data_IF_898606320294
#
_entry.id   IF_898606320294
#
_cell.length_a   1.000
_cell.length_b   1.000
_cell.length_c   1.000
_cell.angle_alpha   90.00
_cell.angle_beta   90.00
_cell.angle_gamma   90.00
#
_symmetry.space_group_name_H-M   'P 1'
#
loop_
_entity.id
_entity.type
_entity.pdbx_description
1 polymer ?
#
# COMPACT_ATOMS: atom_id res chain seq x y z
N UNK A 1 -4.68 -4.74 19.77
CA UNK A 1 -5.19 -3.72 20.68
C UNK A 1 -4.69 -2.01 20.76
N UNK A 2 -3.09 -2.26 21.40
CA UNK A 2 -2.85 -1.31 21.41
C UNK A 2 -2.01 -0.65 20.33
N UNK A 3 -1.63 -1.19 19.38
CA UNK A 3 -0.79 -0.66 18.06
C UNK A 3 -2.05 -0.16 17.15
N UNK A 4 -3.34 0.03 17.12
CA UNK A 4 -4.35 0.25 16.68
C UNK A 4 -4.37 1.73 17.26
N UNK A 5 -4.79 1.82 18.85
CA UNK A 5 -4.79 3.17 19.63
C UNK A 5 -3.43 3.88 18.99
N UNK A 6 -1.97 3.31 19.07
CA UNK A 6 -1.47 4.39 18.85
C UNK A 6 -1.37 4.91 17.22
N UNK A 7 -2.18 4.13 16.30
CA UNK A 7 -2.28 4.85 15.29
C UNK A 7 -3.19 5.43 15.06
N UNK A 8 -4.24 5.42 15.82
CA UNK A 8 -5.13 6.44 16.05
C UNK A 8 -4.78 7.53 16.74
N UNK A 9 -3.91 7.51 17.32
CA UNK A 9 -3.68 8.70 18.67
C UNK A 9 -2.45 9.50 17.37
N UNK A 10 -2.07 8.79 16.69
CA UNK A 10 -1.01 9.77 15.67
C UNK A 10 -1.84 10.03 14.32
N UNK A 11 -2.67 9.46 13.97
CA UNK A 11 -4.01 9.90 12.94
C UNK A 11 -4.78 11.08 13.25
N UNK A 12 -4.90 11.06 14.60
CA UNK A 12 -4.87 12.08 15.19
C UNK A 12 -3.95 13.88 15.38
N UNK A 13 -3.10 13.41 15.83
CA UNK A 13 -2.08 14.26 15.65
C UNK A 13 -1.44 15.11 14.59
N UNK A 14 -1.42 13.94 13.08
CA UNK A 14 -1.69 14.07 12.00
C UNK A 14 -2.38 15.05 11.49
N UNK A 15 -3.75 15.18 11.71
CA UNK A 15 -5.05 16.21 11.97
C UNK A 15 -4.99 17.81 12.11
N UNK A 16 -4.01 17.74 13.16
CA UNK A 16 -3.56 19.24 13.59
C UNK A 16 -2.34 20.06 13.06
N UNK A 17 -1.94 18.86 12.24
CA UNK A 17 -0.76 19.73 11.12
C UNK A 17 -0.89 20.37 9.39
N UNK A 18 -0.08 21.05 9.59
CA UNK A 18 -0.21 21.43 7.48
C UNK A 18 -0.67 20.32 6.98
N UNK A 19 -1.46 20.53 6.26
CA UNK A 19 -1.82 19.21 5.23
C UNK A 19 -1.41 19.44 3.59
N UNK A 20 0.05 19.46 3.99
CA UNK A 20 0.91 19.16 2.76
C UNK A 20 1.13 17.39 2.42
N UNK A 21 0.89 17.41 1.35
CA UNK A 21 1.32 16.11 0.70
C UNK A 21 1.83 14.98 1.47
N UNK A 22 2.99 15.51 2.26
CA UNK A 22 3.56 14.20 3.08
C UNK A 22 2.42 14.10 4.22
N UNK A 23 2.10 14.99 4.88
CA UNK A 23 0.97 14.39 5.83
C UNK A 23 -0.04 13.68 5.59
N UNK A 24 -0.77 14.42 4.25
CA UNK A 24 -1.95 13.54 3.99
C UNK A 24 -1.54 11.99 3.40
N UNK A 25 -0.31 12.05 2.72
CA UNK A 25 0.64 10.45 2.69
C UNK A 25 0.13 9.37 4.01
N UNK A 26 1.28 10.06 5.10
CA UNK A 26 0.97 9.45 6.09
C UNK A 26 -0.33 9.13 6.68
N UNK A 27 -1.49 10.14 6.20
CA UNK A 27 -2.99 9.82 6.90
C UNK A 27 -3.44 9.42 6.39
N UNK A 28 -3.09 9.17 5.50
CA UNK A 28 -3.82 7.74 4.64
C UNK A 28 -3.48 6.54 4.61
N UNK A 29 -2.16 6.26 4.45
CA UNK A 29 -1.77 4.99 5.20
C UNK A 29 -2.23 4.76 6.43
N UNK A 30 -2.36 5.41 7.41
CA UNK A 30 -2.74 5.44 9.16
C UNK A 30 -4.45 5.19 8.83
N UNK A 31 -4.54 5.86 8.30
CA UNK A 31 -6.44 5.75 7.93
C UNK A 31 -7.09 4.20 7.51
N UNK A 32 -5.97 3.58 6.27
CA UNK A 32 -5.75 2.47 5.68
C UNK A 32 -5.48 1.36 6.92
N UNK A 33 -5.16 1.69 7.56
CA UNK A 33 -4.26 0.79 8.40
C UNK A 33 -5.53 0.79 9.87
N UNK A 34 -6.00 1.61 9.66
CA UNK A 34 -7.02 1.88 11.35
C UNK A 34 -8.38 1.36 10.63
N UNK A 35 -8.86 1.41 9.57
CA UNK A 35 -10.24 0.83 9.13
C UNK A 35 -10.00 -0.90 8.83
N UNK A 36 -8.95 -1.06 8.53
CA UNK A 36 -8.76 -2.45 8.41
C UNK A 36 -8.30 -3.33 9.43
N UNK A 37 -7.43 -2.28 10.54
CA UNK A 37 -7.25 -3.39 11.31
C UNK A 37 -8.83 -3.50 12.71
N UNK A 38 -9.54 -2.39 12.22
CA UNK A 38 -10.98 -2.41 13.20
C UNK A 38 -11.73 -3.48 12.62
N UNK A 39 -11.85 -3.01 11.06
CA UNK A 39 -12.79 -3.99 9.97
C UNK A 39 -12.21 -5.94 11.17
N UNK A 40 -10.98 -6.11 10.88
CA UNK A 40 -10.37 -7.29 11.32
C UNK A 40 -10.87 -7.74 12.90
N UNK A 41 -10.46 -6.68 13.63
CA UNK A 41 -11.25 -7.05 15.12
C UNK A 41 -12.81 -7.60 15.33
N UNK A 42 -13.62 -7.02 14.68
CA UNK A 42 -14.83 -7.06 14.74
C UNK A 42 -15.19 -8.54 13.73
N UNK A 43 -14.70 -8.83 12.23
CA UNK A 43 -14.89 -9.37 11.70
C UNK A 43 -13.97 -10.98 11.57
N UNK A 44 -12.88 -11.00 12.03
CA UNK A 44 -12.12 -12.06 12.07
C UNK A 44 -12.06 -13.24 12.92
N UNK A 45 -12.27 -14.62 11.90
CA UNK A 45 -11.97 -15.80 12.87
C UNK A 45 -10.57 -15.81 13.38
N UNK A 46 -10.45 -16.19 14.68
CA UNK A 46 -9.72 -16.48 15.30
C UNK A 46 -8.51 -16.85 14.89
N UNK A 47 -8.39 -18.23 13.59
CA UNK A 47 -7.38 -18.45 12.73
C UNK A 47 -6.98 -17.75 11.95
N UNK A 48 -7.47 -16.36 11.59
CA UNK A 48 -6.67 -15.92 10.08
C UNK A 48 -5.34 -15.35 10.90
N UNK A 49 -4.68 -15.23 10.50
CA UNK A 49 -3.25 -14.30 10.12
C UNK A 49 -3.81 -12.55 10.62
N UNK A 50 -2.81 -12.10 10.73
CA UNK A 50 -3.58 -10.35 10.95
C UNK A 50 -3.16 -10.24 9.60
N UNK A 51 -3.85 -8.85 9.29
CA UNK A 51 -3.74 -8.13 7.98
C UNK A 51 -2.33 -7.43 8.42
N UNK A 52 -2.29 -6.74 9.02
CA UNK A 52 -1.14 -5.79 9.25
C UNK A 52 -0.09 -6.76 10.29
N UNK A 53 1.25 -6.85 10.26
CA UNK A 53 2.16 -6.84 11.02
C UNK A 53 2.62 -5.65 11.84
N UNK A 54 3.80 -5.36 12.45
CA UNK A 54 3.39 -4.31 13.53
C UNK A 54 4.61 -4.06 12.15
N UNK A 55 4.45 -2.63 11.98
CA UNK A 55 4.61 -1.56 10.94
C UNK A 55 6.43 -1.66 11.13
N UNK A 56 6.78 -1.16 12.68
CA UNK A 56 8.23 -1.29 12.33
C UNK A 56 9.56 -2.60 12.13
N UNK A 57 8.64 -3.34 11.85
CA UNK A 57 9.62 -5.00 11.29
C UNK A 57 9.35 -4.95 9.53
N UNK A 58 8.90 -3.42 8.65
CA UNK A 58 8.95 -3.63 7.93
C UNK A 58 10.62 -3.18 7.27
N UNK A 59 11.64 -4.27 7.07
CA UNK A 59 12.99 -3.98 7.00
C UNK A 59 13.09 -3.86 5.58
N UNK A 60 12.88 -4.29 4.86
CA UNK A 60 12.66 -3.81 3.16
C UNK A 60 11.47 -3.62 2.17
N UNK A 61 11.48 -3.20 1.74
CA UNK A 61 9.82 -3.08 -0.42
C UNK A 61 9.60 -4.43 0.20
N UNK A 62 10.50 -5.51 -0.09
CA UNK A 62 9.65 -6.58 -0.68
C UNK A 62 8.69 -7.39 0.64
N UNK A 63 9.41 -7.10 1.98
CA UNK A 63 8.87 -7.57 3.26
C UNK A 63 7.60 -6.44 3.27
N UNK A 64 7.82 -5.11 3.25
CA UNK A 64 6.78 -4.33 3.41
C UNK A 64 5.29 -4.64 2.88
N UNK A 65 6.13 -4.75 1.38
CA UNK A 65 4.64 -5.42 0.66
C UNK A 65 4.28 -6.56 0.54
N UNK A 66 5.03 -7.86 1.21
CA UNK A 66 4.28 -9.45 0.77
C UNK A 66 3.70 -9.79 2.36
N UNK A 67 5.11 -8.96 3.63
CA UNK A 67 4.79 -9.98 5.29
C UNK A 67 4.04 -9.06 6.28
N UNK A 68 4.15 -7.53 5.65
CA UNK A 68 3.64 -6.46 7.04
C UNK A 68 2.33 -5.94 6.46
N UNK A 69 2.23 -5.18 5.07
CA UNK A 69 1.36 -4.71 4.38
C UNK A 69 0.57 -5.43 4.03
N UNK A 70 -1.22 -5.35 4.80
CA UNK A 70 -2.02 -5.84 3.50
C UNK A 70 -1.80 -7.66 3.37
N UNK A 71 -1.27 -8.56 4.51
CA UNK A 71 -1.20 -9.68 4.70
C UNK A 71 -2.26 -10.49 3.46
N UNK A 72 -3.46 -10.49 3.63
CA UNK A 72 -4.58 -10.94 2.90
C UNK A 72 -4.45 -11.48 2.09
N UNK A 73 -3.63 -9.88 1.02
CA UNK A 73 -3.15 -9.88 -0.80
C UNK A 73 -2.40 -10.77 -0.97
N UNK A 74 -1.61 -11.15 0.17
CA UNK A 74 -0.35 -11.64 -0.48
C UNK A 74 -0.41 -13.18 -1.07
N UNK A 75 -1.85 -13.88 -0.76
CA UNK A 75 -2.22 -15.56 -1.29
C UNK A 75 -2.62 -14.99 -2.46
N UNK A 76 -3.45 -14.08 -2.78
CA UNK A 76 -4.51 -14.18 -3.98
C UNK A 76 -3.10 -13.51 -4.56
N UNK A 77 -1.98 -12.45 -4.63
CA UNK A 77 -0.97 -11.82 -5.67
C UNK A 77 -0.29 -13.40 -5.96
N UNK A 78 0.36 -13.92 -5.30
CA UNK A 78 0.44 -14.71 -4.89
C UNK A 78 0.12 -16.07 -6.44
N UNK A 79 -0.84 -16.63 -5.70
CA UNK A 79 -1.38 -17.75 -6.64
C UNK A 79 -1.97 -17.02 -8.00
N UNK A 80 -3.13 -16.16 -8.03
CA UNK A 80 -3.62 -15.53 -9.30
C UNK A 80 -2.69 -14.69 -10.38
N UNK A 81 -1.25 -13.97 -10.07
CA UNK A 81 -0.32 -13.22 -10.94
C UNK A 81 0.85 -14.10 -10.70
N UNK A 82 1.74 -14.14 -9.19
CA UNK A 82 2.99 -14.85 -9.54
C UNK A 82 3.19 -15.75 -10.33
N UNK A 83 2.68 -16.87 -9.55
CA UNK A 83 2.87 -18.01 -9.86
C UNK A 83 2.71 -18.40 -11.46
N UNK A 84 1.37 -18.12 -12.05
CA UNK A 84 0.79 -18.10 -13.85
C UNK A 84 1.67 -17.52 -14.32
N UNK A 85 2.45 -16.00 -14.01
CA UNK A 85 3.52 -15.22 -15.21
C UNK A 85 4.64 -15.67 -14.64
N UNK A 86 5.61 -16.77 -13.13
CA UNK A 86 6.38 -17.25 -12.95
C UNK A 86 6.27 -18.64 -14.33
N UNK A 87 5.50 -19.58 -13.98
CA UNK A 87 5.40 -20.22 -14.39
C UNK A 87 5.51 -20.50 -16.38
N UNK A 88 4.59 -19.76 -17.01
CA UNK A 88 5.04 -19.04 -18.15
C UNK A 88 6.19 -18.47 -18.52
N UNK A 89 6.68 -17.29 -17.83
CA UNK A 89 8.13 -17.08 -17.84
C UNK A 89 9.14 -18.21 -18.33
N UNK A 90 8.97 -19.25 -17.54
CA UNK A 90 9.75 -20.46 -17.68
C UNK A 90 9.64 -20.96 -18.38
N UNK A 91 8.39 -21.18 -18.87
CA UNK A 91 8.19 -22.42 -20.30
C UNK A 91 9.02 -21.57 -21.21
N UNK A 92 9.02 -20.14 -21.32
CA UNK A 92 9.88 -19.65 -22.57
C UNK A 92 11.45 -20.06 -22.67
N UNK A 93 11.96 -20.45 -21.11
CA UNK A 93 13.36 -20.58 -21.11
C UNK A 93 14.08 -19.39 -20.20
N UNK A 94 13.08 -18.66 -20.44
CA UNK A 94 13.95 -17.34 -19.22
C UNK A 94 14.78 -17.58 -18.28
N UNK A 95 15.49 -16.88 -17.64
CA UNK A 95 16.04 -16.91 -16.56
C UNK A 95 15.66 -17.06 -15.30
N UNK A 96 16.13 -17.74 -13.83
CA UNK A 96 15.34 -17.42 -12.49
C UNK A 96 15.24 -16.12 -12.30
N UNK A 97 15.88 -15.96 -13.13
CA UNK A 97 16.02 -14.32 -11.94
C UNK A 97 15.13 -13.20 -12.80
N UNK A 98 15.04 -13.39 -14.04
CA UNK A 98 14.10 -12.59 -15.09
C UNK A 98 12.62 -13.04 -14.81
N UNK A 99 12.57 -14.59 -14.53
CA UNK A 99 10.82 -15.67 -14.00
C UNK A 99 10.63 -14.98 -12.47
N UNK A 100 11.45 -14.57 -11.51
CA UNK A 100 11.09 -14.12 -10.53
C UNK A 100 10.87 -12.81 -10.70
N UNK A 101 11.23 -12.00 -11.21
CA UNK A 101 11.50 -10.77 -11.44
C UNK A 101 9.93 -10.24 -12.01
N UNK A 102 9.79 -11.21 -13.15
CA UNK A 102 8.74 -10.52 -14.14
C UNK A 102 7.06 -11.41 -12.81
N UNK A 103 7.26 -12.18 -12.27
CA UNK A 103 6.56 -13.14 -10.98
C UNK A 103 5.59 -11.76 -10.20
N UNK A 104 6.67 -10.74 -9.81
CA UNK A 104 7.06 -9.92 -9.03
C UNK A 104 5.94 -8.60 -9.78
N UNK A 105 6.85 -8.22 -10.65
CA UNK A 105 5.79 -7.27 -11.52
C UNK A 105 4.53 -7.91 -12.08
N UNK A 106 3.76 -8.83 -12.00
CA UNK A 106 2.33 -9.67 -12.42
C UNK A 106 1.81 -9.09 -11.06
N UNK A 107 2.63 -9.21 -10.10
CA UNK A 107 1.79 -8.94 -8.66
C UNK A 107 0.83 -8.19 -8.48
N UNK A 108 2.69 -6.84 -8.66
CA UNK A 108 1.89 -5.72 -8.73
C UNK A 108 0.84 -4.79 -9.79
N UNK A 109 1.05 -5.15 -11.01
CA UNK A 109 0.18 -5.20 -11.89
C UNK A 109 -1.26 -5.65 -11.42
N UNK A 110 -1.36 -6.54 -11.05
CA UNK A 110 -2.79 -7.17 -10.77
C UNK A 110 -3.27 -6.57 -9.46
N UNK A 111 -2.32 -6.18 -8.46
CA UNK A 111 -2.91 -4.98 -7.54
C UNK A 111 -2.97 -3.54 -7.76
N UNK A 112 -2.41 -3.18 -9.07
CA UNK A 112 -2.76 -1.87 -9.84
C UNK A 112 -3.86 -1.93 -10.30
N UNK A 113 -4.33 -3.22 -11.24
CA UNK A 113 -5.79 -3.36 -11.58
C UNK A 113 -6.91 -3.39 -10.41
N UNK A 114 -6.79 -3.63 -9.34
CA UNK A 114 -7.57 -4.01 -8.43
C UNK A 114 -8.29 -2.93 -8.09
N UNK A 115 -7.13 -2.13 -6.99
CA UNK A 115 -7.23 -0.79 -7.03
C UNK A 115 -7.53 0.27 -7.78
N UNK A 116 -7.31 0.33 -8.91
CA UNK A 116 -7.70 1.27 -10.38
C UNK A 116 -9.38 0.76 -10.24
N UNK A 117 -9.86 -0.67 -10.84
CA UNK A 117 -11.06 -0.53 -10.53
C UNK A 117 -12.28 -0.35 -9.49
N UNK A 118 -11.37 -0.95 -8.49
CA UNK A 118 -12.09 -0.73 -7.14
C UNK A 118 -12.27 0.97 -7.21
N UNK A 119 -12.06 2.32 -7.08
CA UNK A 119 -11.47 3.66 -6.84
C UNK A 119 -11.70 4.19 -8.21
N UNK A 120 -12.36 3.30 -9.77
CA UNK A 120 -12.90 4.39 -10.42
C UNK A 120 -13.65 4.99 -10.03
N UNK A 121 -14.61 5.10 -9.60
CA UNK A 121 -15.87 5.50 -9.28
C UNK A 121 -15.54 6.91 -8.28
N UNK A 122 -14.34 6.70 -7.50
CA UNK A 122 -14.30 7.86 -6.20
C UNK A 122 -13.18 8.58 -6.73
N UNK A 123 -12.18 8.63 -8.29
CA UNK A 123 -11.12 9.05 -8.14
C UNK A 123 -11.11 10.00 -9.95
N UNK A 124 -10.21 11.00 -9.77
CA UNK A 124 -10.12 11.60 -11.09
C UNK A 124 -9.32 10.28 -11.98
N UNK A 125 -9.39 10.42 -13.43
CA UNK A 125 -8.56 9.80 -14.22
C UNK A 125 -6.85 9.85 -13.85
N UNK A 126 -6.48 11.06 -13.19
CA UNK A 126 -5.02 11.40 -13.19
C UNK A 126 -5.08 10.68 -11.79
N UNK A 127 -5.55 10.53 -10.64
CA UNK A 127 -5.77 9.75 -9.84
C UNK A 127 -5.40 8.28 -9.96
N UNK A 128 -6.29 7.80 -10.77
CA UNK A 128 -6.17 6.94 -11.42
C UNK A 128 -4.76 6.20 -12.10
N UNK A 129 -4.21 6.95 -12.63
CA UNK A 129 -3.04 6.99 -13.45
C UNK A 129 -1.76 6.78 -12.32
N UNK A 130 -2.01 7.58 -11.51
CA UNK A 130 -0.79 7.74 -10.48
C UNK A 130 -0.86 6.62 -9.98
N UNK A 131 -2.30 6.03 -9.34
CA UNK A 131 -2.65 4.49 -8.62
C UNK A 131 -1.55 3.36 -9.39
N UNK A 132 -1.96 3.67 -10.56
CA UNK A 132 -1.18 2.62 -11.50
C UNK A 132 0.07 2.28 -11.52
N UNK A 133 0.71 3.72 -11.57
CA UNK A 133 2.13 3.78 -11.58
C UNK A 133 2.98 3.75 -9.83
N UNK A 134 1.99 3.90 -8.24
CA UNK A 134 2.57 3.70 -7.91
C UNK A 134 2.60 2.47 -7.09
N UNK A 135 2.08 1.35 -7.56
CA UNK A 135 2.01 -0.17 -7.85
C UNK A 135 2.84 -0.70 -8.86
N UNK A 136 2.78 -0.23 -10.14
CA UNK A 136 3.94 -0.44 -11.31
C UNK A 136 5.59 0.14 -10.62
N UNK A 137 5.98 0.91 -10.03
CA UNK A 137 6.87 1.49 -9.33
C UNK A 137 7.75 0.78 -8.34
N UNK A 138 6.87 0.77 -7.28
CA UNK A 138 6.90 -0.06 -5.92
C UNK A 138 7.38 -1.65 -6.68
N UNK A 139 6.62 -2.11 -7.54
CA UNK A 139 7.07 -3.58 -7.93
C UNK A 139 8.30 -3.65 -8.52
N UNK A 140 8.75 -2.65 -9.48
CA UNK A 140 9.95 -2.41 -10.06
C UNK A 140 11.15 -2.15 -8.67
N UNK A 141 10.76 -1.58 -8.05
CA UNK A 141 11.45 -0.86 -6.60
C UNK A 141 12.01 -2.11 -5.62
N UNK A 142 11.00 -3.20 -5.80
CA UNK A 142 11.24 -4.69 -5.25
C UNK A 142 12.41 -5.53 -5.62
N UNK A 143 11.95 -5.33 -6.87
CA UNK A 143 13.50 -6.42 -7.84
C UNK A 143 14.74 -4.99 -7.46
N UNK A 144 14.38 -4.31 -7.89
CA UNK A 144 16.15 -3.44 -7.68
C UNK A 144 16.67 -4.29 -6.23
N UNK A 145 15.87 -3.56 -5.34
CA UNK A 145 16.14 -3.84 -4.09
C UNK A 145 16.23 -4.95 -4.05
N UNK A 146 16.02 -5.74 -4.42
CA UNK A 146 16.40 -7.55 -3.86
C UNK A 146 16.94 -7.89 -4.68
N UNK A 147 17.59 -7.14 -6.16
CA UNK A 147 18.38 -7.42 -6.84
C UNK A 147 19.92 -7.18 -5.90
N UNK A 148 19.81 -5.84 -5.43
CA UNK A 148 20.83 -5.18 -5.17
C UNK A 148 21.65 -5.58 -3.54
N UNK A 149 20.12 -5.94 -2.55
CA UNK A 149 20.63 -6.41 -1.36
C UNK A 149 20.65 -7.50 -0.74
N UNK A 150 19.49 -8.71 -1.63
CA UNK A 150 19.66 -9.78 -1.47
C UNK A 150 18.71 -9.86 -0.09
N UNK A 151 19.57 -11.29 0.48
CA UNK A 151 18.60 -11.33 1.90
C UNK A 151 19.31 -10.49 3.01
N UNK A 152 20.47 -9.73 2.79
CA UNK A 152 20.53 -8.92 3.76
C UNK A 152 19.95 -8.03 4.77
N UNK A 153 19.62 -8.28 5.48
CA UNK A 153 19.30 -6.86 6.56
C UNK A 153 20.04 -5.71 7.07
N UNK A 154 19.81 -4.95 6.70
CA UNK A 154 20.51 -3.82 7.10
C UNK A 154 19.65 -2.22 7.11
N UNK A 155 19.80 -1.53 7.95
CA UNK A 155 19.29 -0.49 8.71
C UNK A 155 18.97 0.40 7.59
N UNK A 156 19.51 0.82 6.85
CA UNK A 156 19.90 2.11 5.30
C UNK A 156 18.63 1.12 4.99
N UNK A 157 18.83 -0.35 4.42
CA UNK A 157 17.63 -0.71 3.65
C UNK A 157 16.33 -0.68 4.10
N UNK A 158 15.88 -0.53 5.21
CA UNK A 158 15.12 -0.03 6.04
C UNK A 158 14.53 1.29 5.53
N UNK A 159 15.43 2.14 6.35
CA UNK A 159 15.28 3.54 5.97
C UNK A 159 15.08 3.66 4.13
N UNK A 160 15.38 3.43 3.81
CA UNK A 160 15.20 3.74 2.33
C UNK A 160 13.82 3.13 1.83
N UNK A 161 13.82 1.99 2.61
CA UNK A 161 11.97 1.17 1.96
C UNK A 161 10.64 2.09 2.93
N UNK A 162 11.07 2.94 3.71
CA UNK A 162 10.19 3.55 4.22
C UNK A 162 10.10 5.26 3.52
N UNK A 163 11.28 5.54 3.09
CA UNK A 163 11.65 7.13 2.96
C UNK A 163 11.24 6.88 1.25
N UNK A 164 11.45 5.22 0.61
CA UNK A 164 10.74 5.51 -0.97
C UNK A 164 9.35 5.20 -0.98
N UNK A 165 8.41 4.60 -0.06
CA UNK A 165 7.30 4.48 0.13
C UNK A 165 6.39 5.53 0.67
N UNK A 166 7.36 6.81 1.59
CA UNK A 166 6.53 7.94 2.14
C UNK A 166 6.86 8.81 0.65
N UNK A 167 7.86 8.76 -0.01
CA UNK A 167 7.52 9.82 -1.57
C UNK A 167 6.57 9.41 -2.60
N UNK A 168 6.61 7.78 -2.55
CA UNK A 168 5.24 7.74 -3.81
C UNK A 168 4.40 7.55 -3.08
N UNK A 169 3.74 7.35 -1.98
CA UNK A 169 2.78 7.72 -1.30
C UNK A 169 2.16 9.15 -1.60
N UNK A 170 2.96 10.10 -1.28
CA UNK A 170 2.61 11.35 -1.69
C UNK A 170 2.63 11.69 -2.39
N UNK A 171 3.37 11.47 -3.55
CA UNK A 171 3.17 11.64 -5.15
C UNK A 171 1.95 11.59 -5.32
N UNK A 172 1.59 10.12 -5.39
CA UNK A 172 0.29 9.46 -5.28
C UNK A 172 -0.69 10.41 -4.97
N UNK A 173 -1.01 10.73 -3.98
CA UNK A 173 -1.63 11.61 -3.15
C UNK A 173 -1.89 13.16 -3.73
N UNK A 174 -1.28 13.03 -4.47
CA UNK A 174 -1.13 14.60 -5.06
C UNK A 174 -2.13 14.89 -6.04
N UNK A 175 -2.16 13.62 -6.96
CA UNK A 175 -3.24 13.87 -7.70
C UNK A 175 -5.14 13.20 -7.37
N UNK A 176 -4.98 12.66 -6.34
CA UNK A 176 -5.83 12.22 -5.56
C UNK A 176 -7.14 13.06 -5.04
N UNK A 177 -6.39 14.46 -5.39
CA UNK A 177 -7.66 15.58 -5.10
C UNK A 177 -8.38 15.64 -3.48
N UNK A 178 -7.73 14.84 -2.45
CA UNK A 178 -8.05 14.49 -1.38
C UNK A 178 -8.72 15.58 -0.49
N UNK A 179 -9.68 15.72 0.26
CA UNK A 179 -10.13 16.65 1.34
C UNK A 179 -8.54 16.92 2.04
N UNK A 180 -8.32 18.11 2.91
CA UNK A 180 -7.58 18.27 3.27
C UNK A 180 -7.37 18.07 4.84
N UNK A 181 -7.32 16.58 5.26
CA UNK A 181 -7.75 16.14 6.63
C UNK A 181 -9.34 16.51 6.79
N UNK A 182 -9.74 15.68 7.70
CA UNK A 182 -11.53 15.22 7.69
C UNK A 182 -11.62 16.44 9.30
N UNK A 183 -10.54 17.56 9.35
CA UNK A 183 -11.56 18.46 10.28
C UNK A 183 -12.15 19.47 9.62
N UNK A 184 -12.14 20.07 8.25
CA UNK A 184 -13.05 20.39 7.74
C UNK A 184 -13.92 20.11 6.61
N UNK A 185 -14.13 18.78 6.97
CA UNK A 185 -15.41 17.63 6.10
C UNK A 185 -16.46 18.26 7.47
N UNK A 186 -17.76 18.36 6.76
CA UNK A 186 -18.85 18.68 7.46
C UNK A 186 -19.56 17.93 7.22
N UNK A 187 -20.91 17.27 7.99
CA UNK A 187 -22.00 16.31 7.75
C UNK A 187 -22.64 16.71 6.29
N UNK A 188 -22.35 17.85 5.98
CA UNK A 188 -23.22 18.43 4.44
C UNK A 188 -22.53 17.89 3.67
N UNK A 189 -21.24 17.78 3.48
CA UNK A 189 -20.29 17.51 2.44
C UNK A 189 -20.38 16.18 2.65
N UNK A 190 -20.48 15.29 3.21
CA UNK A 190 -20.54 14.15 2.68
C UNK A 190 -21.94 13.08 2.04
N UNK A 191 -23.07 13.84 3.25
CA UNK A 191 -24.55 13.44 2.85
C UNK A 191 -25.05 14.25 1.62
N UNK A 192 -24.53 15.14 1.27
CA UNK A 192 -25.07 16.19 0.13
C UNK A 192 -26.32 16.72 1.21
N UNK A 193 -26.21 16.94 2.17
CA UNK A 193 -27.65 17.38 3.43
C UNK A 193 -26.90 18.70 3.75
N UNK A 194 -27.39 19.77 2.54
CA UNK A 194 -26.44 21.13 2.85
C UNK A 194 -26.65 21.38 1.83
N UNK A 195 -27.41 21.91 0.86
CA UNK A 195 -27.55 22.21 -0.32
C UNK A 195 -27.09 24.01 0.16
N UNK A 196 -26.10 24.72 -1.03
CA UNK A 196 -26.32 25.93 -1.45
C UNK A 196 -25.88 25.64 -2.92
#
# INVERSE_FOLDING_TARGET
PNQLLVHIALFGAFQLLPQTPVVLGVSILLSIYILWTSLQLLLRYKSSPPLFQPLYRGHSLAGLWTETWHSCFASPCLSLAYKPASKLLRRMGLPKQVTRAGGVMAAFAAMAAFHVHGLAPLVSNEGLWRIWWFFLANGALVVLETAAWGKKKHWVRTLTAWGVEGVMASWCIRGLRIPQGVGHVTWGDVCGVGGR
#
